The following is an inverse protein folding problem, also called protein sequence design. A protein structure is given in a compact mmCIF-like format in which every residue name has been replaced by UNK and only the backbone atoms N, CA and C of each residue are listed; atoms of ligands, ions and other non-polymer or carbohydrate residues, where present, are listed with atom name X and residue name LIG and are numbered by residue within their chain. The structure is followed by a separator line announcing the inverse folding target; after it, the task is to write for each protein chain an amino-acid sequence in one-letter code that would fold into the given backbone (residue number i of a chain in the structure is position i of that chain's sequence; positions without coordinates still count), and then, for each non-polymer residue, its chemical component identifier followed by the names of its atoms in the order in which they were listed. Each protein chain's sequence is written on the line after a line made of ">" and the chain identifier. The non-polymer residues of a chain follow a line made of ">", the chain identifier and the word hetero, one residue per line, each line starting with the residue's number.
data_IF_805016239368
#
_entry.id   IF_805016239368
#
_cell.length_a   1.000
_cell.length_b   1.000
_cell.length_c   1.000
_cell.angle_alpha   90.00
_cell.angle_beta   90.00
_cell.angle_gamma   90.00
#
_symmetry.space_group_name_H-M   'P 1'
#
loop_
_entity.id
_entity.type
_entity.pdbx_description
1 polymer ?
#
# COMPACT_ATOMS: atom_id res chain seq x y z
N UNK A 1 17.69 3.01 26.56
CA UNK A 1 16.68 3.80 25.23
C UNK A 1 15.90 4.54 25.27
N UNK A 2 16.33 6.02 25.02
CA UNK A 2 14.91 7.25 25.49
C UNK A 2 14.20 6.85 24.83
N UNK A 3 12.65 6.33 24.75
CA UNK A 3 11.80 6.29 23.94
C UNK A 3 11.42 7.77 23.62
N UNK A 4 11.49 8.63 22.62
CA UNK A 4 11.06 9.48 22.50
C UNK A 4 9.74 9.36 21.79
N UNK A 5 8.64 10.08 22.07
CA UNK A 5 7.09 10.38 22.05
C UNK A 5 7.40 10.97 20.34
N UNK A 6 7.87 11.71 19.48
CA UNK A 6 7.82 11.56 18.49
C UNK A 6 7.69 10.24 17.14
N UNK A 7 8.97 9.58 18.06
CA UNK A 7 8.88 8.02 17.62
C UNK A 7 8.39 6.70 17.37
N UNK A 8 7.49 7.33 18.64
CA UNK A 8 6.17 6.41 18.66
C UNK A 8 5.16 6.80 17.99
N UNK A 9 4.85 8.05 17.75
CA UNK A 9 3.60 8.78 17.01
C UNK A 9 4.00 8.16 15.72
N UNK A 10 5.23 8.51 15.44
CA UNK A 10 5.89 7.85 13.83
C UNK A 10 5.78 6.74 13.32
N UNK A 11 5.72 5.35 14.51
CA UNK A 11 5.53 4.21 14.57
C UNK A 11 4.30 3.60 14.50
N UNK A 12 3.13 4.51 14.97
CA UNK A 12 2.02 4.04 15.27
C UNK A 12 1.70 3.98 13.68
N UNK A 13 2.15 4.78 13.26
CA UNK A 13 1.35 5.38 11.44
C UNK A 13 1.09 4.31 10.96
N UNK A 14 2.10 2.94 11.39
CA UNK A 14 2.22 2.32 9.86
C UNK A 14 0.70 0.71 10.27
N UNK A 15 0.48 0.56 11.63
CA UNK A 15 -0.45 -0.25 11.89
C UNK A 15 -1.65 0.83 11.87
N UNK A 16 -1.46 1.95 12.39
CA UNK A 16 -2.97 2.67 11.82
C UNK A 16 -3.42 2.50 10.31
N UNK A 17 -2.64 2.89 9.72
CA UNK A 17 -3.08 2.88 8.13
C UNK A 17 -3.46 1.30 8.20
N UNK A 18 -2.67 0.15 8.23
CA UNK A 18 -3.22 -1.41 7.83
C UNK A 18 -4.50 -1.83 8.40
N UNK A 19 -4.68 -1.30 9.63
CA UNK A 19 -6.19 -1.41 10.45
C UNK A 19 -7.51 -0.83 9.70
N UNK A 20 -6.93 0.55 9.08
CA UNK A 20 -8.29 0.87 8.84
C UNK A 20 -8.44 0.42 6.86
N UNK A 21 -7.64 0.03 6.74
CA UNK A 21 -7.42 -0.50 5.64
C UNK A 21 -8.13 -1.74 5.55
N UNK A 22 -7.99 -2.54 6.49
CA UNK A 22 -8.81 -3.98 6.97
C UNK A 22 -10.09 -3.28 7.38
N UNK A 23 -10.42 -2.65 7.90
CA UNK A 23 -11.98 -1.97 8.19
C UNK A 23 -12.93 -1.83 6.87
N UNK A 24 -12.20 -1.03 6.06
CA UNK A 24 -12.57 -0.33 4.52
C UNK A 24 -12.94 -1.99 3.71
N UNK A 25 -12.14 -2.63 3.25
CA UNK A 25 -11.84 -3.99 2.72
C UNK A 25 -13.44 -5.04 3.11
N UNK A 26 -13.12 -5.28 4.66
CA UNK A 26 -14.16 -6.06 5.31
C UNK A 26 -15.37 -5.76 5.16
N UNK A 27 -15.74 -4.46 6.07
CA UNK A 27 -16.68 -3.70 6.39
C UNK A 27 -17.75 -2.67 5.26
N UNK A 28 -16.51 -2.05 4.16
CA UNK A 28 -17.29 -1.02 3.42
C UNK A 28 -17.10 -1.65 2.15
N UNK A 29 -16.35 -2.79 1.64
CA UNK A 29 -16.40 -3.77 -0.08
C UNK A 29 -16.67 -5.30 -0.12
N UNK A 30 -17.76 -5.51 0.92
CA UNK A 30 -17.76 -7.28 1.41
C UNK A 30 -17.99 -8.25 0.49
N UNK A 31 -18.64 -7.09 -1.18
CA UNK A 31 -19.71 -7.63 -1.70
C UNK A 31 -18.58 -7.77 -3.42
N UNK A 32 -17.30 -6.78 -3.58
CA UNK A 32 -15.79 -6.79 -4.33
C UNK A 32 -15.17 -8.54 -4.28
N UNK A 33 -14.71 -8.56 -5.72
CA UNK A 33 -13.77 -9.23 -5.85
C UNK A 33 -12.61 -9.08 -4.87
N UNK A 34 -12.03 -10.13 -4.54
CA UNK A 34 -10.92 -10.27 -4.04
C UNK A 34 -9.92 -8.76 -4.90
N UNK A 35 -9.39 -9.11 -6.46
CA UNK A 35 -8.64 -8.61 -7.09
C UNK A 35 -8.93 -7.27 -7.31
N UNK A 36 -9.92 -6.72 -7.27
CA UNK A 36 -10.89 -5.57 -7.62
C UNK A 36 -10.09 -4.95 -6.03
N UNK A 37 -10.30 -5.17 -4.46
CA UNK A 37 -10.17 -4.77 -3.52
C UNK A 37 -8.61 -4.81 -3.74
N UNK A 38 -7.77 -5.91 -4.00
CA UNK A 38 -6.73 -5.46 -3.90
C UNK A 38 -6.09 -4.49 -5.25
N UNK A 39 -6.72 -4.52 -6.08
CA UNK A 39 -5.99 -2.85 -7.03
C UNK A 39 -6.49 -1.38 -6.36
N UNK A 40 -7.82 -1.68 -6.09
CA UNK A 40 -8.51 -0.38 -5.22
C UNK A 40 -7.48 -0.01 -4.14
N UNK A 41 -6.40 -0.91 -3.29
CA UNK A 41 -5.66 -0.65 -1.81
C UNK A 41 -4.35 -0.85 -2.84
N UNK A 42 -3.37 -1.26 -4.02
CA UNK A 42 -2.27 -1.33 -4.32
C UNK A 42 -2.19 0.15 -5.27
N UNK A 43 -3.21 0.15 -6.76
CA UNK A 43 -3.13 1.17 -7.61
C UNK A 43 -2.92 2.52 -7.30
N UNK A 44 -3.76 3.28 -6.51
CA UNK A 44 -3.73 4.42 -6.01
C UNK A 44 -2.40 4.58 -5.51
N UNK A 45 -1.93 4.00 -4.45
CA UNK A 45 -0.69 3.95 -3.80
C UNK A 45 0.58 4.35 -4.51
N UNK A 46 0.59 3.17 -5.30
CA UNK A 46 1.68 2.86 -6.66
C UNK A 46 1.63 4.12 -7.22
N UNK A 47 0.45 4.77 -7.87
CA UNK A 47 -0.05 6.13 -8.58
C UNK A 47 0.64 7.10 -7.79
N UNK A 48 0.85 7.29 -6.48
CA UNK A 48 0.93 8.21 -5.58
C UNK A 48 2.34 8.15 -5.81
N UNK A 49 3.31 7.20 -5.76
CA UNK A 49 4.77 6.83 -5.68
C UNK A 49 5.20 7.49 -6.48
N UNK A 50 4.73 7.02 -7.72
CA UNK A 50 5.49 7.87 -8.98
C UNK A 50 4.95 9.06 -9.41
N UNK A 51 3.88 9.84 -8.81
CA UNK A 51 3.90 11.22 -8.80
C UNK A 51 4.81 12.05 -7.65
N UNK A 52 5.06 11.49 -6.94
CA UNK A 52 6.16 11.87 -5.60
C UNK A 52 7.39 11.85 -5.92
N UNK A 53 7.87 10.93 -6.45
CA UNK A 53 8.89 10.08 -6.79
C UNK A 53 9.47 10.73 -8.81
N UNK A 54 8.23 10.86 -9.41
CA UNK A 54 8.54 11.64 -10.97
C UNK A 54 9.33 10.07 -11.74
N UNK A 55 9.39 8.58 -11.22
CA UNK A 55 10.06 8.11 -11.92
C UNK A 55 9.26 6.98 -12.33
N UNK A 56 9.50 6.63 -13.73
CA UNK A 56 8.58 5.24 -14.01
C UNK A 56 9.77 3.99 -14.36
N UNK A 57 8.82 2.92 -14.03
CA UNK A 57 10.09 1.93 -14.11
C UNK A 57 10.63 1.73 -15.74
N UNK A 58 11.75 1.29 -15.89
CA UNK A 58 12.14 1.08 -17.37
C UNK A 58 12.74 -0.13 -17.58
N UNK A 59 12.83 -0.88 -18.37
CA UNK A 59 13.26 -2.15 -19.08
C UNK A 59 12.53 -3.14 -18.07
N UNK A 60 13.92 -3.74 -18.08
CA UNK A 60 12.90 -5.21 -16.68
C UNK A 60 12.31 -4.96 -15.84
N UNK A 61 12.53 -3.70 -15.09
CA UNK A 61 11.42 -3.53 -13.82
C UNK A 61 10.06 -3.60 -14.09
N UNK A 62 9.41 -3.20 -15.76
CA UNK A 62 8.18 -3.51 -15.90
C UNK A 62 7.85 -5.30 -15.34
N UNK A 63 8.41 -5.88 -15.65
CA UNK A 63 8.59 -7.34 -15.55
C UNK A 63 8.25 -7.75 -14.22
N UNK A 64 9.51 -7.36 -13.27
CA UNK A 64 9.39 -7.91 -12.05
C UNK A 64 8.38 -6.77 -10.84
N UNK A 65 8.24 -5.80 -11.05
CA UNK A 65 6.78 -5.11 -10.08
C UNK A 65 5.78 -6.26 -11.00
N UNK A 66 5.45 -6.53 -11.89
CA UNK A 66 4.44 -7.56 -12.59
C UNK A 66 4.37 -8.75 -11.69
N UNK A 67 5.93 -9.06 -11.61
CA UNK A 67 5.94 -10.63 -11.18
C UNK A 67 5.35 -10.01 -9.53
N UNK A 68 6.43 -9.25 -9.31
CA UNK A 68 6.51 -9.26 -7.52
C UNK A 68 4.74 -8.95 -7.06
N UNK A 69 3.98 -7.98 -7.65
CA UNK A 69 2.63 -7.75 -7.71
C UNK A 69 1.47 -8.95 -7.32
N UNK A 70 2.29 -9.63 -8.35
CA UNK A 70 1.64 -10.91 -8.68
C UNK A 70 1.69 -12.30 -7.05
N UNK A 71 2.97 -11.81 -6.55
CA UNK A 71 3.45 -13.20 -5.92
C UNK A 71 2.92 -12.04 -4.59
N UNK A 72 2.83 -10.97 -4.23
CA UNK A 72 2.36 -10.22 -2.85
C UNK A 72 0.88 -10.59 -2.47
#
# INVERSE_FOLDING_TARGET
>A
MSLRTPDLLFTAIAPAIWGSTYIVTTQYLPNFSPMTVAMLRALPAGLLLVMIVRQIPTGIWWMRIFILGALN
#
